data_IF_768877359412
#
_entry.id   IF_768877359412
#
_cell.length_a   1.000
_cell.length_b   1.000
_cell.length_c   1.000
_cell.angle_alpha   90.00
_cell.angle_beta   90.00
_cell.angle_gamma   90.00
#
_symmetry.space_group_name_H-M   'P 1'
#
loop_
_entity.id
_entity.type
_entity.pdbx_description
1 polymer ?
#
# COMPACT_ATOMS: atom_id res chain seq x y z
N UNK A 1 8.97 -12.34 -6.76
CA UNK A 1 10.03 -11.52 -5.70
C UNK A 1 9.63 -10.33 -7.12
N UNK A 2 9.64 -8.85 -6.47
CA UNK A 2 10.24 -7.72 -7.07
C UNK A 2 11.56 -7.93 -7.97
N UNK A 3 11.72 -7.32 -8.78
CA UNK A 3 13.16 -7.48 -9.45
C UNK A 3 14.16 -6.47 -8.97
N UNK A 4 15.50 -6.93 -8.33
CA UNK A 4 16.20 -6.09 -7.55
C UNK A 4 17.00 -4.78 -9.13
N UNK A 5 16.89 -3.97 -8.97
CA UNK A 5 17.48 -3.37 -9.78
C UNK A 5 18.92 -3.15 -9.99
N UNK A 6 19.31 -3.37 -11.32
CA UNK A 6 20.69 -3.82 -11.71
C UNK A 6 21.78 -2.75 -11.14
N UNK A 7 22.78 -3.80 -10.92
CA UNK A 7 24.02 -2.74 -10.54
C UNK A 7 24.72 -1.50 -11.61
N UNK A 8 24.85 -1.76 -13.09
CA UNK A 8 24.60 -1.05 -13.89
C UNK A 8 23.49 -0.08 -13.76
N UNK A 9 22.49 -0.34 -13.69
CA UNK A 9 21.55 0.71 -13.20
C UNK A 9 21.84 1.98 -12.01
N UNK A 10 21.73 1.77 -10.82
CA UNK A 10 21.93 2.08 -9.77
C UNK A 10 23.01 3.03 -10.07
N UNK A 11 24.41 2.12 -10.74
CA UNK A 11 26.03 2.81 -11.00
C UNK A 11 25.50 4.35 -11.98
N UNK A 12 24.87 3.81 -12.79
CA UNK A 12 24.70 5.38 -13.78
C UNK A 12 23.65 6.32 -13.27
N UNK A 13 22.97 5.87 -12.33
CA UNK A 13 22.07 7.04 -11.94
C UNK A 13 22.17 7.76 -10.92
N UNK A 14 23.07 7.24 -9.87
CA UNK A 14 23.71 7.50 -8.75
C UNK A 14 25.48 7.42 -8.44
N UNK A 15 26.22 7.36 -9.43
CA UNK A 15 27.24 7.09 -9.35
C UNK A 15 27.98 5.46 -8.53
N UNK A 16 27.45 5.72 -8.14
CA UNK A 16 27.52 4.02 -7.00
C UNK A 16 27.09 2.81 -7.22
N UNK A 17 27.72 1.55 -7.26
CA UNK A 17 26.89 -0.09 -7.30
C UNK A 17 26.16 0.18 -5.63
N UNK A 18 25.44 -0.71 -5.30
CA UNK A 18 24.68 -1.46 -4.20
C UNK A 18 25.68 -1.41 -3.01
N UNK A 19 26.78 -2.00 -3.06
CA UNK A 19 28.31 -2.22 -2.41
C UNK A 19 28.27 -1.16 -1.79
N UNK A 20 28.88 -0.07 -2.71
CA UNK A 20 29.58 0.83 -2.76
C UNK A 20 28.52 1.99 -1.55
N UNK A 21 27.00 1.68 -2.23
CA UNK A 21 26.04 2.40 -1.12
C UNK A 21 25.83 1.86 0.39
N UNK A 22 25.75 0.79 0.75
CA UNK A 22 25.81 -0.51 1.47
C UNK A 22 27.10 0.09 2.26
N UNK A 23 28.35 -0.02 1.93
CA UNK A 23 29.42 0.17 2.85
C UNK A 23 29.52 1.57 3.67
N UNK A 24 28.72 2.93 2.89
CA UNK A 24 28.58 4.27 3.31
C UNK A 24 27.74 4.43 4.00
N UNK A 25 26.89 3.54 3.76
CA UNK A 25 25.68 3.39 4.60
C UNK A 25 26.15 3.09 5.92
N UNK A 26 26.63 1.87 5.74
CA UNK A 26 27.16 1.31 6.98
C UNK A 26 28.28 2.26 8.17
N UNK A 27 29.05 2.44 7.22
CA UNK A 27 30.36 3.15 7.89
C UNK A 27 29.75 4.69 8.64
N UNK A 28 28.02 5.08 8.05
CA UNK A 28 27.54 6.31 8.48
C UNK A 28 26.50 6.05 9.66
N UNK A 29 26.90 4.71 10.13
CA UNK A 29 26.04 3.99 11.28
C UNK A 29 24.27 4.10 11.24
N UNK A 30 24.13 4.18 9.75
CA UNK A 30 22.59 3.93 9.49
C UNK A 30 21.63 2.43 9.81
N UNK A 31 22.65 1.81 10.17
CA UNK A 31 21.85 0.54 10.68
C UNK A 31 21.18 0.79 11.87
N UNK A 32 21.33 2.19 12.77
CA UNK A 32 20.76 2.38 13.59
C UNK A 32 19.62 3.01 13.57
N UNK A 33 19.71 3.71 12.08
CA UNK A 33 18.79 5.47 12.08
C UNK A 33 17.40 4.51 11.35
N UNK A 34 16.65 5.52 11.34
CA UNK A 34 15.18 5.51 11.24
C UNK A 34 15.01 5.89 9.50
N UNK A 35 13.94 4.99 8.98
CA UNK A 35 13.97 5.37 8.07
C UNK A 35 14.26 6.42 6.86
N UNK A 36 13.64 7.52 7.27
CA UNK A 36 13.84 8.68 7.44
C UNK A 36 14.80 9.77 7.04
N UNK A 37 15.79 9.26 8.30
CA UNK A 37 17.32 9.61 8.53
C UNK A 37 17.82 9.15 7.36
N UNK A 38 18.27 7.94 6.76
CA UNK A 38 18.79 7.53 6.21
C UNK A 38 18.41 8.43 4.67
N UNK A 39 17.21 8.38 4.20
CA UNK A 39 16.71 8.78 3.51
C UNK A 39 17.29 10.36 2.87
N UNK A 40 17.38 11.09 4.24
CA UNK A 40 17.67 12.59 4.26
C UNK A 40 19.21 12.21 4.49
N UNK A 41 19.80 11.96 5.01
CA UNK A 41 21.40 11.44 4.62
C UNK A 41 21.95 11.01 3.08
N UNK A 42 20.96 10.44 2.58
CA UNK A 42 21.70 10.24 1.37
C UNK A 42 21.24 11.63 0.20
N UNK A 43 20.37 12.00 1.01
CA UNK A 43 19.92 13.24 0.06
C UNK A 43 20.54 14.78 0.26
N UNK A 44 20.63 14.88 1.46
CA UNK A 44 21.42 16.02 2.06
C UNK A 44 23.24 16.13 1.58
N UNK A 45 23.84 14.75 1.84
CA UNK A 45 25.39 14.31 2.33
C UNK A 45 25.77 14.22 0.66
N UNK A 46 24.95 13.43 -0.21
CA UNK A 46 25.28 12.66 -1.11
C UNK A 46 24.85 13.16 -2.30
N UNK A 47 23.83 14.11 -2.38
CA UNK A 47 23.10 15.02 -3.24
C UNK A 47 22.03 13.56 -3.99
N UNK A 48 21.76 12.65 -3.58
CA UNK A 48 21.04 11.90 -4.56
C UNK A 48 19.46 12.52 -4.60
N UNK A 49 18.47 12.05 -5.80
CA UNK A 49 17.20 12.68 -6.28
C UNK A 49 16.49 12.27 -4.80
N UNK A 50 15.33 12.67 -4.83
CA UNK A 50 14.37 12.23 -3.66
C UNK A 50 13.99 10.51 -4.05
N UNK A 51 13.91 10.28 -5.15
CA UNK A 51 13.39 9.13 -5.52
C UNK A 51 14.67 7.77 -5.31
N UNK A 52 15.87 8.43 -5.67
CA UNK A 52 16.95 7.72 -5.65
C UNK A 52 17.47 6.82 -4.26
N UNK A 53 17.07 8.56 -3.25
CA UNK A 53 17.66 8.14 -2.03
C UNK A 53 16.56 7.09 -0.77
N UNK A 54 15.15 7.19 -1.06
CA UNK A 54 14.05 6.29 -0.89
C UNK A 54 14.60 5.07 -1.50
N UNK A 55 14.80 4.95 -2.63
CA UNK A 55 15.51 3.22 -3.07
C UNK A 55 16.21 3.04 -2.82
N UNK A 56 17.34 3.69 -2.57
CA UNK A 56 18.77 2.80 -1.55
C UNK A 56 18.54 2.79 -0.29
N UNK A 57 17.35 3.70 0.50
CA UNK A 57 17.47 3.16 1.60
C UNK A 57 16.20 1.96 1.88
N UNK A 58 15.30 1.68 1.04
CA UNK A 58 14.77 0.67 0.86
C UNK A 58 15.17 -0.33 1.10
N UNK A 59 15.99 -1.14 -0.34
CA UNK A 59 17.37 -1.49 -0.88
C UNK A 59 18.08 -2.06 0.88
N UNK A 60 18.69 -0.89 1.20
CA UNK A 60 19.84 -1.65 2.51
C UNK A 60 19.09 -1.68 3.69
N UNK A 61 17.18 -1.51 4.05
CA UNK A 61 16.85 -1.99 4.47
C UNK A 61 16.10 -3.39 4.36
N UNK A 62 16.35 -4.11 3.52
CA UNK A 62 15.88 -4.73 2.96
C UNK A 62 17.35 -6.06 3.21
N UNK A 63 18.36 -5.71 2.74
CA UNK A 63 19.58 -6.62 2.77
C UNK A 63 20.57 -6.37 3.60
N UNK A 64 20.46 -5.37 4.49
CA UNK A 64 21.62 -4.94 5.60
C UNK A 64 20.41 -5.42 7.09
N UNK A 65 19.25 -4.90 7.25
CA UNK A 65 18.35 -4.68 8.59
C UNK A 65 17.63 -5.91 8.56
N UNK A 66 17.82 -6.98 6.89
CA UNK A 66 16.46 -7.70 7.11
C UNK A 66 14.94 -7.17 6.89
N UNK A 67 14.78 -5.96 7.05
CA UNK A 67 13.44 -5.67 6.47
C UNK A 67 12.40 -6.42 5.46
N UNK A 68 11.26 -6.93 6.11
CA UNK A 68 10.92 -7.97 4.87
C UNK A 68 9.90 -7.02 4.05
N UNK A 69 9.37 -7.79 2.75
CA UNK A 69 8.31 -6.82 1.56
C UNK A 69 6.80 -6.78 2.51
N UNK A 70 6.94 -5.81 2.17
CA UNK A 70 5.26 -4.98 2.69
C UNK A 70 5.95 -4.36 4.47
N UNK A 71 6.69 -4.64 5.13
CA UNK A 71 7.11 -4.21 6.45
C UNK A 71 7.32 -2.58 6.57
N UNK A 72 6.64 -2.16 7.40
CA UNK A 72 6.52 -0.51 8.19
C UNK A 72 7.19 -0.73 10.07
N UNK A 73 7.28 0.17 10.31
CA UNK A 73 7.85 0.72 11.86
C UNK A 73 6.90 0.44 12.33
N UNK A 74 5.22 0.28 11.91
CA UNK A 74 3.88 -0.49 12.71
C UNK A 74 4.00 -1.90 12.29
N UNK A 75 4.39 -2.63 11.68
CA UNK A 75 3.67 -3.66 11.38
C UNK A 75 4.02 -4.14 9.67
N UNK A 76 3.17 -4.92 9.12
CA UNK A 76 2.87 -4.95 7.57
C UNK A 76 1.75 -4.19 7.00
N UNK A 77 1.91 -3.76 5.92
CA UNK A 77 1.07 -2.99 5.12
C UNK A 77 0.72 -3.63 3.90
N UNK A 78 -0.22 -3.67 3.64
CA UNK A 78 -0.44 -4.20 2.18
C UNK A 78 -1.99 -3.30 1.63
N UNK A 79 -1.97 -3.40 -0.05
CA UNK A 79 -2.85 -2.55 -0.79
C UNK A 79 -3.41 -3.16 -2.15
N UNK A 80 -4.48 -2.99 -2.04
CA UNK A 80 -5.11 -3.68 -3.50
C UNK A 80 -6.01 -2.61 -4.61
N UNK A 81 -6.17 -2.50 -5.68
CA UNK A 81 -6.89 -1.65 -5.97
C UNK A 81 -7.42 -2.59 -6.64
N UNK A 82 -8.81 -1.78 -8.21
CA UNK A 82 -9.42 -2.50 -8.41
C UNK A 82 -10.37 -1.24 -9.53
N UNK A 83 -10.35 -1.16 -11.28
CA UNK A 83 -11.03 -0.29 -11.68
C UNK A 83 -12.76 -0.47 -11.66
N UNK A 84 -13.53 -0.06 -11.34
CA UNK A 84 -14.96 -0.26 -11.38
C UNK A 84 -15.65 0.80 -12.40
N UNK A 85 -16.62 -0.11 -13.55
CA UNK A 85 -17.21 0.79 -14.78
C UNK A 85 -18.29 1.37 -13.72
N UNK A 86 -18.47 2.61 -12.89
CA UNK A 86 -19.05 3.10 -12.33
C UNK A 86 -18.89 4.11 -11.60
N UNK A 87 -20.03 5.13 -10.77
CA UNK A 87 -19.40 5.92 -10.67
C UNK A 87 -18.89 6.19 -9.55
N UNK A 88 -18.01 6.96 -9.12
CA UNK A 88 -17.65 7.03 -7.57
C UNK A 88 -18.46 7.51 -6.05
N UNK A 89 -19.39 7.86 -6.63
CA UNK A 89 -20.89 7.68 -5.61
C UNK A 89 -21.43 6.87 -5.45
N UNK A 90 -21.30 5.77 -6.51
CA UNK A 90 -22.04 4.12 -6.38
C UNK A 90 -21.16 3.56 -5.62
N UNK A 91 -19.92 3.74 -5.70
CA UNK A 91 -18.98 2.70 -5.57
C UNK A 91 -18.45 3.06 -3.61
N UNK A 92 -18.54 4.51 -3.63
CA UNK A 92 -18.84 4.62 -2.27
C UNK A 92 -19.70 4.41 -1.03
N UNK A 93 -20.96 4.39 -1.98
CA UNK A 93 -22.09 3.79 -0.91
C UNK A 93 -22.24 2.55 -0.95
N UNK A 94 -21.81 1.53 -1.88
CA UNK A 94 -21.93 0.22 -1.55
C UNK A 94 -20.67 -0.25 -0.78
N UNK A 95 -19.50 0.44 0.01
CA UNK A 95 -18.71 0.38 0.91
C UNK A 95 -19.26 1.12 2.06
N UNK A 96 -19.84 2.49 1.93
CA UNK A 96 -20.32 3.28 3.80
C UNK A 96 -21.29 2.28 4.55
N UNK A 97 -22.59 1.84 3.35
CA UNK A 97 -23.52 1.07 4.03
C UNK A 97 -23.56 -0.08 4.08
N UNK A 98 -23.73 -0.63 5.90
CA UNK A 98 -23.60 -1.47 6.19
C UNK A 98 -24.40 -2.67 5.34
N UNK A 99 -25.60 -2.50 5.26
CA UNK A 99 -26.80 -3.31 4.17
C UNK A 99 -26.11 -3.66 2.81
N UNK A 100 -25.18 -2.53 2.52
CA UNK A 100 -24.72 -2.83 0.75
C UNK A 100 -23.45 -3.79 1.14
N UNK A 101 -22.88 -3.42 1.97
CA UNK A 101 -21.54 -3.98 2.19
C UNK A 101 -21.48 -5.47 2.36
N UNK A 102 -22.62 -5.74 3.17
CA UNK A 102 -22.82 -7.43 3.83
C UNK A 102 -23.37 -8.19 2.32
N UNK A 103 -23.52 -7.41 1.40
CA UNK A 103 -23.42 -8.30 0.08
C UNK A 103 -22.54 -8.86 -1.10
N UNK A 104 -21.59 -8.15 -0.97
CA UNK A 104 -20.26 -8.08 -1.25
C UNK A 104 -19.54 -8.42 -0.39
N UNK A 105 -19.22 -8.09 0.66
CA UNK A 105 -17.98 -8.59 1.48
C UNK A 105 -18.69 -9.49 2.78
N UNK A 106 -17.68 -10.55 1.84
CA UNK A 106 -17.91 -12.03 2.75
C UNK A 106 -17.64 -11.96 4.46
N UNK A 107 -17.15 -11.20 5.56
CA UNK A 107 -17.26 -10.61 6.62
C UNK A 107 -17.16 -9.33 6.40
N UNK A 108 -18.15 -9.20 7.44
CA UNK A 108 -19.11 -7.15 7.81
C UNK A 108 -17.76 -6.80 8.85
N UNK A 109 -16.61 -7.17 8.97
CA UNK A 109 -16.09 -7.17 10.04
C UNK A 109 -15.44 -5.70 10.31
N UNK A 110 -15.77 -4.83 9.43
CA UNK A 110 -15.15 -3.60 9.58
C UNK A 110 -16.29 -2.57 10.42
N UNK A 111 -15.53 -1.95 11.34
CA UNK A 111 -15.99 -0.71 12.07
C UNK A 111 -15.64 0.62 11.03
N UNK A 112 -16.05 1.04 10.53
CA UNK A 112 -16.14 2.70 10.21
C UNK A 112 -15.44 3.44 11.02
N UNK A 113 -14.74 4.53 11.29
CA UNK A 113 -14.42 5.54 12.24
C UNK A 113 -14.48 6.91 11.81
N UNK A 114 -14.26 7.01 9.99
CA UNK A 114 -13.99 8.15 9.33
C UNK A 114 -14.60 7.72 8.13
N UNK A 115 -15.64 8.66 7.77
CA UNK A 115 -16.04 8.76 6.16
C UNK A 115 -15.97 10.08 5.53
N UNK A 116 -15.43 10.08 4.64
CA UNK A 116 -15.62 10.99 3.45
C UNK A 116 -16.05 11.41 1.90
N UNK A 117 -17.38 11.98 2.07
CA UNK A 117 -17.68 11.60 1.15
C UNK A 117 -16.78 11.50 0.11
N UNK A 118 -17.68 10.43 -1.48
CA UNK A 118 -16.28 10.21 -2.59
C UNK A 118 -14.68 10.23 -2.65
N UNK A 119 -14.33 10.13 -1.00
CA UNK A 119 -12.99 10.71 -1.44
C UNK A 119 -12.32 9.83 -0.65
N UNK A 120 -13.12 9.35 1.20
CA UNK A 120 -11.98 8.30 1.57
C UNK A 120 -12.78 7.55 2.59
N UNK A 121 -12.67 6.34 2.73
CA UNK A 121 -13.48 5.81 4.18
C UNK A 121 -12.53 5.09 5.15
N UNK A 122 -11.82 5.33 6.39
CA UNK A 122 -11.18 4.91 7.17
C UNK A 122 -11.84 3.85 8.27
N UNK A 123 -11.14 3.06 9.31
CA UNK A 123 -12.05 2.04 10.24
C UNK A 123 -10.95 1.02 10.42
N UNK A 124 -11.32 0.23 11.58
CA UNK A 124 -10.33 -0.46 12.01
C UNK A 124 -11.31 -2.07 11.53
N UNK A 125 -10.53 -3.21 11.14
CA UNK A 125 -10.68 -4.35 11.22
C UNK A 125 -11.41 -5.09 12.45
N UNK A 126 -11.81 -6.64 12.21
CA UNK A 126 -12.41 -6.88 13.38
C UNK A 126 -11.86 -7.31 14.81
N UNK A 127 -10.07 -7.10 14.17
CA UNK A 127 -9.46 -7.44 15.19
C UNK A 127 -8.55 -6.16 16.01
N UNK A 128 -9.64 -5.21 15.69
CA UNK A 128 -9.71 -3.44 16.26
C UNK A 128 -8.32 -2.77 16.20
N UNK A 129 -7.36 -3.92 16.31
CA UNK A 129 -5.86 -3.45 15.56
C UNK A 129 -5.40 -3.28 14.39
N UNK A 130 -5.87 -3.84 13.47
CA UNK A 130 -5.63 -3.17 12.07
C UNK A 130 -6.22 -2.41 11.53
N UNK A 131 -5.41 -1.26 10.39
CA UNK A 131 -6.32 -0.34 10.11
C UNK A 131 -6.58 -0.41 8.86
N UNK A 132 -8.10 -0.22 8.22
CA UNK A 132 -8.73 -0.35 6.65
C UNK A 132 -8.44 1.01 6.14
N UNK A 133 -8.07 1.53 5.11
CA UNK A 133 -8.52 2.63 4.33
C UNK A 133 -9.05 2.60 2.88
N UNK A 134 -9.76 2.96 2.46
CA UNK A 134 -11.00 2.88 1.21
C UNK A 134 -10.57 4.17 0.37
N UNK A 135 -9.76 4.57 -0.38
CA UNK A 135 -9.56 5.68 -1.37
C UNK A 135 -10.30 5.69 -2.60
N UNK A 136 -10.67 6.68 -3.10
CA UNK A 136 -11.82 6.81 -4.06
C UNK A 136 -10.82 7.94 -5.04
N UNK A 137 -10.43 7.15 -6.74
CA UNK A 137 -10.47 7.84 -7.70
C UNK A 137 -11.18 8.30 -8.89
N UNK A 138 -11.60 9.32 -8.96
CA UNK A 138 -12.51 9.46 -10.45
C UNK A 138 -11.56 8.96 -11.71
N UNK A 139 -11.64 8.10 -12.26
CA UNK A 139 -10.60 8.14 -13.64
C UNK A 139 -11.79 9.22 -14.77
N UNK A 140 -13.28 9.11 -14.88
CA UNK A 140 -14.26 9.70 -15.47
C UNK A 140 -15.66 9.66 -14.81
N UNK A 141 -16.42 9.99 -15.41
CA UNK A 141 -18.27 10.28 -14.72
C UNK A 141 -18.39 8.91 -14.58
N UNK A 142 -18.63 7.88 -15.30
CA UNK A 142 -18.53 6.82 -15.26
C UNK A 142 -17.81 5.61 -14.63
N UNK A 143 -16.71 5.90 -14.14
CA UNK A 143 -15.29 4.59 -13.77
C UNK A 143 -14.25 5.35 -12.94
N UNK A 144 -14.62 4.33 -11.40
CA UNK A 144 -13.52 5.15 -10.39
C UNK A 144 -12.64 3.34 -10.40
N UNK A 145 -11.77 4.40 -9.46
CA UNK A 145 -10.59 3.43 -8.83
C UNK A 145 -10.54 3.31 -7.73
N UNK A 146 -10.82 2.21 -6.91
CA UNK A 146 -11.32 2.17 -5.79
C UNK A 146 -9.77 1.33 -4.85
N UNK A 147 -8.66 2.28 -4.22
CA UNK A 147 -7.54 1.60 -3.39
C UNK A 147 -7.89 1.18 -2.24
N UNK A 148 -8.07 -0.50 -1.49
CA UNK A 148 -7.89 -0.42 -0.28
C UNK A 148 -6.44 -0.75 0.12
N UNK A 149 -6.06 -0.21 1.39
CA UNK A 149 -4.86 -0.08 2.01
C UNK A 149 -5.32 -0.81 3.63
N UNK A 150 -4.23 -1.85 3.84
CA UNK A 150 -5.06 -2.28 5.36
C UNK A 150 -3.12 -2.40 5.83
N UNK A 151 -2.95 -1.74 7.06
CA UNK A 151 -1.80 -1.63 7.49
C UNK A 151 -1.64 -1.90 9.20
N UNK A 152 -1.11 -1.97 9.95
CA UNK A 152 -0.50 -2.99 10.91
C UNK A 152 -0.58 -3.89 11.32
N UNK A 153 -0.58 -5.02 10.20
CA UNK A 153 -0.59 -6.14 10.45
C UNK A 153 0.62 -6.91 10.92
N UNK A 154 0.57 -8.00 11.64
CA UNK A 154 1.24 -8.68 12.99
C UNK A 154 2.57 -9.57 11.50
N UNK A 155 2.16 -9.96 10.88
CA UNK A 155 3.51 -10.92 10.52
C UNK A 155 3.35 -10.76 8.62
N UNK A 156 4.30 -11.27 8.12
CA UNK A 156 4.29 -11.00 6.44
C UNK A 156 3.32 -12.49 6.21
N UNK A 157 3.58 -13.39 6.90
CA UNK A 157 2.05 -14.36 6.22
C UNK A 157 0.70 -13.91 6.60
N UNK A 158 0.51 -13.29 7.75
CA UNK A 158 -1.04 -12.61 7.89
C UNK A 158 -1.02 -11.63 6.47
N UNK A 159 0.02 -10.58 5.97
CA UNK A 159 -0.27 -9.71 4.82
C UNK A 159 -0.33 -10.18 3.46
N UNK A 160 0.37 -12.19 3.11
CA UNK A 160 -0.03 -12.10 1.73
C UNK A 160 -1.40 -13.08 2.17
N UNK A 161 -1.68 -13.32 2.86
CA UNK A 161 -3.27 -13.71 3.38
C UNK A 161 -4.29 -12.82 2.74
N UNK A 162 -3.96 -11.77 3.72
CA UNK A 162 -5.22 -10.43 3.69
C UNK A 162 -4.61 -9.95 2.25
N UNK A 163 -3.83 -9.78 1.39
CA UNK A 163 -3.50 -9.76 0.00
C UNK A 163 -4.77 -10.48 -0.96
N UNK A 164 -4.78 -11.37 -0.80
CA UNK A 164 -5.44 -12.70 -0.95
C UNK A 164 -6.48 -12.57 -1.00
N UNK A 165 -7.17 -12.42 0.56
CA UNK A 165 -8.41 -12.03 0.96
C UNK A 165 -9.10 -10.92 -0.40
N UNK A 166 -8.48 -9.71 0.03
CA UNK A 166 -9.05 -8.68 -0.68
C UNK A 166 -8.83 -8.26 -1.75
N UNK A 167 -8.14 -8.89 -3.21
CA UNK A 167 -8.28 -9.50 -4.24
C UNK A 167 -10.22 -10.18 -4.57
N UNK A 168 -10.14 -11.37 -3.81
CA UNK A 168 -11.73 -11.71 -4.17
C UNK A 168 -13.00 -10.87 -3.50
N UNK A 169 -12.32 -10.03 -2.64
CA UNK A 169 -13.41 -9.13 -2.13
C UNK A 169 -13.51 -8.07 -3.20
N UNK A 170 -12.42 -7.42 -3.72
CA UNK A 170 -12.68 -6.62 -4.45
C UNK A 170 -13.34 -6.90 -5.60
N UNK A 171 -13.02 -8.49 -6.22
CA UNK A 171 -13.67 -8.99 -7.56
C UNK A 171 -14.98 -9.47 -7.29
N UNK A 172 -15.37 -9.44 -5.98
CA UNK A 172 -17.10 -9.68 -5.55
C UNK A 172 -17.61 -8.18 -5.81
N UNK A 173 -17.12 -7.13 -5.00
CA UNK A 173 -17.65 -6.18 -5.70
C UNK A 173 -17.74 -5.38 -6.46
N UNK A 174 -16.92 -6.03 -7.52
CA UNK A 174 -16.81 -5.46 -9.07
C UNK A 174 -18.08 -6.24 -9.74
N UNK A 175 -18.26 -7.79 -9.33
CA UNK A 175 -19.65 -8.21 -9.69
C UNK A 175 -20.72 -7.70 -9.22
N UNK A 176 -20.92 -7.30 -8.18
CA UNK A 176 -22.21 -6.78 -7.28
C UNK A 176 -22.63 -5.59 -7.74
N UNK A 177 -21.63 -4.34 -8.32
CA UNK A 177 -22.01 -3.17 -8.84
C UNK A 177 -22.16 -3.79 -10.79
N UNK A 178 -21.73 -4.40 -11.44
CA UNK A 178 -22.17 -4.71 -12.48
C UNK A 178 -23.34 -5.64 -12.75
N UNK A 179 -23.63 -6.44 -12.20
CA UNK A 179 -25.18 -6.61 -11.86
C UNK A 179 -26.13 -5.36 -11.63
N UNK A 180 -25.84 -4.82 -10.49
CA UNK A 180 -27.08 -3.55 -10.84
C UNK A 180 -26.97 -2.63 -11.85
N UNK A 181 -26.27 -3.32 -12.98
CA UNK A 181 -26.51 -1.99 -14.22
C UNK A 181 -27.02 -2.43 -15.06
N UNK A 182 -27.22 -3.86 -15.25
CA UNK A 182 -27.55 -5.02 -16.11
C UNK A 182 -29.58 -4.85 -15.69
N UNK A 183 -29.79 -4.00 -14.57
CA UNK A 183 -31.22 -4.29 -14.84
C UNK A 183 -31.96 -2.92 -14.36
N UNK A 184 -31.54 -2.06 -15.80
CA UNK A 184 -31.99 -1.00 -16.03
C UNK A 184 -32.42 -1.11 -17.60
#
# INVERSE_FOLDING_TARGET
>A
MAKKISDVAVKKSTGKVWEQWFSLLNKAGAKQMEHKAVARLLKEKYSLSGWWSQMVTVQYEQDIKGRKKHETASGYQISKSVTLLTSITKVFNAINSPLKRIVWLNDPAITITKSTKDKSIRGKWIDKKTNIEFQFYPKDNSKTQLLVQQSKIKSAKEAEMMKTYWRKQLNNLKKYLEKNQRIK
#
